data_IF_188093568134
#
_entry.id   IF_188093568134
#
_cell.length_a   1.000
_cell.length_b   1.000
_cell.length_c   1.000
_cell.angle_alpha   90.00
_cell.angle_beta   90.00
_cell.angle_gamma   90.00
#
_symmetry.space_group_name_H-M   'P 1'
#
loop_
_entity.id
_entity.type
_entity.pdbx_description
1 polymer ?
#
# COMPACT_ATOMS: atom_id res chain seq x y z
N UNK A 1 14.75 17.58 7.79
CA UNK A 1 13.98 17.30 8.27
C UNK A 1 12.56 17.10 8.23
N UNK A 2 11.29 16.54 8.30
CA UNK A 2 10.41 16.29 7.70
C UNK A 2 8.91 16.89 8.44
N UNK A 3 8.12 17.34 8.42
CA UNK A 3 6.97 17.73 9.19
C UNK A 3 4.95 17.13 8.47
N UNK A 4 4.71 16.51 8.57
CA UNK A 4 3.67 16.19 7.72
C UNK A 4 2.34 17.43 8.81
N UNK A 5 1.96 17.73 7.87
CA UNK A 5 0.22 18.85 7.80
C UNK A 5 -1.07 17.68 7.50
N UNK A 6 -1.74 17.87 8.37
CA UNK A 6 -3.16 16.83 7.74
C UNK A 6 -4.04 17.72 8.24
N UNK A 7 -5.50 17.24 7.27
CA UNK A 7 -6.81 18.63 6.97
C UNK A 7 -6.55 19.84 6.91
N UNK A 8 -6.12 19.76 6.04
CA UNK A 8 -5.70 21.02 5.44
C UNK A 8 -6.77 21.21 4.16
N UNK A 9 -7.62 22.40 3.77
CA UNK A 9 -8.24 22.58 2.94
C UNK A 9 -8.25 22.33 1.75
N UNK A 10 -8.78 21.83 0.44
CA UNK A 10 -8.78 21.42 -0.50
C UNK A 10 -8.72 22.52 -1.86
N UNK A 11 -8.93 23.62 -0.95
CA UNK A 11 -8.39 25.09 -1.87
C UNK A 11 -6.99 25.44 -1.41
N UNK A 12 -6.22 24.91 -0.91
CA UNK A 12 -5.10 25.45 -0.78
C UNK A 12 -3.94 25.31 -1.67
N UNK A 13 -3.07 26.39 -1.85
CA UNK A 13 -2.22 26.05 -2.76
C UNK A 13 -0.99 26.26 -2.06
N UNK A 14 0.07 25.66 -2.94
CA UNK A 14 1.81 25.37 -2.25
C UNK A 14 2.45 26.52 -1.67
N UNK A 15 1.97 27.14 -2.42
CA UNK A 15 2.85 29.29 -2.23
C UNK A 15 2.06 29.52 -0.30
N UNK A 16 0.94 29.23 -0.46
CA UNK A 16 -0.21 29.45 0.84
C UNK A 16 0.86 28.26 2.19
N UNK A 17 0.97 27.18 2.05
CA UNK A 17 1.47 26.63 2.63
C UNK A 17 3.09 27.31 3.10
N UNK A 18 3.70 27.16 1.95
CA UNK A 18 5.38 27.67 2.03
C UNK A 18 5.18 28.91 2.88
N UNK A 19 4.52 30.15 2.65
CA UNK A 19 4.19 31.33 3.18
C UNK A 19 4.24 31.73 4.61
N UNK A 20 2.81 30.52 5.17
CA UNK A 20 2.39 30.11 6.54
C UNK A 20 3.06 29.57 7.17
N UNK A 21 3.76 28.39 7.01
CA UNK A 21 4.77 27.61 7.70
C UNK A 21 6.02 27.79 7.31
N UNK A 22 6.60 29.22 6.27
CA UNK A 22 7.76 29.59 6.77
C UNK A 22 8.59 30.90 7.81
N UNK A 23 6.91 30.90 8.98
CA UNK A 23 7.08 31.72 9.83
C UNK A 23 7.94 31.03 10.76
N UNK A 24 8.38 29.21 11.17
CA UNK A 24 8.69 29.01 12.28
C UNK A 24 10.07 28.82 11.94
N UNK A 25 10.58 28.32 10.39
CA UNK A 25 11.89 28.02 10.02
C UNK A 25 11.79 28.15 8.86
N UNK A 26 13.16 28.01 7.81
CA UNK A 26 13.05 27.85 6.34
C UNK A 26 13.18 26.64 6.01
N UNK A 27 11.45 26.81 5.37
CA UNK A 27 10.99 25.66 4.26
C UNK A 27 11.73 25.07 3.01
N UNK A 28 12.25 24.07 3.25
CA UNK A 28 12.86 23.83 1.73
C UNK A 28 12.56 23.02 0.76
N UNK A 29 11.42 22.15 1.48
CA UNK A 29 10.12 21.48 0.51
C UNK A 29 8.70 21.18 0.86
N UNK A 30 7.66 21.69 -0.31
CA UNK A 30 6.40 21.27 0.29
C UNK A 30 6.00 20.37 -1.16
N UNK A 31 5.56 19.27 -0.98
CA UNK A 31 4.67 17.89 -1.18
C UNK A 31 3.05 18.00 -0.95
N UNK A 32 2.39 18.02 -1.71
CA UNK A 32 1.70 17.99 -1.45
C UNK A 32 1.18 16.23 -2.10
N UNK A 33 -0.23 15.60 -1.30
CA UNK A 33 -0.64 14.27 -1.59
C UNK A 33 -1.90 14.65 -2.27
N UNK A 34 -1.71 13.66 -3.65
CA UNK A 34 -2.92 13.78 -4.05
C UNK A 34 -3.24 12.73 -4.61
N UNK A 35 -4.57 12.20 -4.88
CA UNK A 35 -4.81 10.84 -5.38
C UNK A 35 -5.01 10.73 -6.79
N UNK A 36 -5.10 9.51 -7.21
CA UNK A 36 -4.81 9.20 -8.25
C UNK A 36 -5.71 9.82 -9.77
N UNK A 37 -7.08 10.49 -9.03
CA UNK A 37 -7.57 11.31 -9.63
C UNK A 37 -6.96 13.01 -9.85
N UNK A 38 -6.30 13.09 -9.30
CA UNK A 38 -5.39 14.53 -9.06
C UNK A 38 -5.97 15.52 -8.07
N UNK A 39 -6.99 14.81 -6.85
CA UNK A 39 -7.42 15.18 -5.94
C UNK A 39 -6.72 15.37 -5.31
N UNK A 40 -6.37 16.60 -4.12
CA UNK A 40 -5.30 17.13 -3.04
C UNK A 40 -6.41 16.17 -1.77
N UNK A 41 -5.17 15.39 -1.23
CA UNK A 41 -5.78 14.54 -0.45
C UNK A 41 -5.86 15.31 1.22
N UNK A 42 -6.09 16.64 1.26
CA UNK A 42 -5.81 17.46 2.36
C UNK A 42 -4.47 17.38 3.20
N UNK A 43 -3.51 16.61 2.70
CA UNK A 43 -2.61 16.36 3.55
C UNK A 43 -1.03 16.74 2.62
N UNK A 44 0.15 17.36 3.31
CA UNK A 44 1.02 17.90 3.35
C UNK A 44 2.72 17.50 3.89
N UNK A 45 3.51 17.38 2.89
CA UNK A 45 4.71 17.26 4.01
C UNK A 45 5.27 18.18 3.53
N UNK A 46 6.16 19.15 4.63
CA UNK A 46 6.45 20.11 4.98
C UNK A 46 7.91 19.87 4.95
N UNK A 47 9.54 20.26 4.25
CA UNK A 47 10.76 19.59 5.09
C UNK A 47 11.27 21.21 5.34
N UNK A 48 11.77 21.30 6.03
CA UNK A 48 12.86 22.11 7.44
C UNK A 48 14.46 21.84 6.89
N UNK A 49 15.13 22.99 6.83
CA UNK A 49 16.47 22.91 6.65
C UNK A 49 16.88 22.46 8.16
N UNK A 50 16.45 22.72 9.36
CA UNK A 50 17.26 22.00 10.48
C UNK A 50 15.87 21.09 11.61
N UNK A 51 15.99 20.30 12.33
CA UNK A 51 15.48 19.63 13.46
C UNK A 51 14.64 20.04 14.18
N UNK A 52 15.28 20.96 14.42
CA UNK A 52 15.07 21.85 15.60
C UNK A 52 13.63 22.78 15.09
N UNK A 53 13.47 23.11 13.80
CA UNK A 53 12.46 24.37 12.95
C UNK A 53 11.35 23.31 13.16
N UNK A 54 11.71 22.13 12.37
CA UNK A 54 10.61 21.23 12.33
C UNK A 54 9.79 21.04 13.39
N UNK A 55 10.43 20.82 14.79
CA UNK A 55 9.76 20.37 15.99
C UNK A 55 8.83 22.00 16.49
N UNK A 56 9.32 23.10 16.28
CA UNK A 56 9.08 24.07 17.12
C UNK A 56 7.74 24.38 16.19
N UNK A 57 8.07 23.74 14.48
CA UNK A 57 6.78 24.12 13.82
C UNK A 57 5.67 22.97 14.05
N UNK A 58 6.46 22.09 14.64
CA UNK A 58 5.17 20.92 14.94
C UNK A 58 4.16 21.82 16.44
N UNK A 59 5.01 22.30 17.36
CA UNK A 59 4.76 22.89 18.62
C UNK A 59 3.86 23.52 18.30
N UNK A 60 4.06 24.91 16.90
CA UNK A 60 3.26 25.80 17.33
C UNK A 60 2.11 25.80 16.22
N UNK A 61 1.92 24.84 15.39
CA UNK A 61 1.08 25.02 13.90
C UNK A 61 -0.03 23.56 14.80
N UNK A 62 0.77 22.46 15.46
CA UNK A 62 -0.19 21.55 15.87
C UNK A 62 -2.01 21.93 16.79
N UNK A 63 -2.91 21.28 16.26
CA UNK A 63 -4.17 22.04 17.03
C UNK A 63 -4.37 23.46 16.36
N UNK A 64 -3.79 23.92 15.45
CA UNK A 64 -4.07 25.05 15.08
C UNK A 64 -5.32 25.48 14.30
N UNK A 65 -5.89 26.75 13.56
CA UNK A 65 -6.15 26.74 12.82
C UNK A 65 -5.88 27.53 11.32
N UNK A 66 -6.20 26.55 9.85
CA UNK A 66 -5.81 27.26 8.90
C UNK A 66 -6.74 27.52 7.76
N UNK A 67 -7.73 28.22 7.56
CA UNK A 67 -8.51 29.00 6.67
C UNK A 67 -9.86 28.14 7.28
N UNK A 68 -10.22 28.59 8.46
CA UNK A 68 -11.24 27.96 9.29
C UNK A 68 -11.35 25.73 9.02
N UNK A 69 -10.27 25.42 9.10
CA UNK A 69 -9.76 23.93 9.14
C UNK A 69 -8.63 23.69 10.39
N UNK A 70 -8.81 23.22 11.11
CA UNK A 70 -8.13 22.94 12.40
C UNK A 70 -7.32 21.77 11.90
N UNK A 71 -5.79 22.09 11.61
CA UNK A 71 -4.74 21.64 11.13
C UNK A 71 -4.38 20.79 11.85
N UNK A 72 -3.63 18.94 12.03
CA UNK A 72 -3.10 18.67 12.61
C UNK A 72 -1.41 18.33 11.75
N UNK A 73 -0.87 18.48 13.11
CA UNK A 73 0.95 19.01 12.19
C UNK A 73 2.21 18.02 13.62
N UNK A 74 2.40 17.02 12.86
CA UNK A 74 3.30 15.65 13.32
C UNK A 74 5.16 15.75 12.78
N UNK A 75 5.50 15.48 13.19
CA UNK A 75 7.09 15.18 12.89
C UNK A 75 6.64 13.94 11.43
N UNK A 76 6.99 14.32 10.66
CA UNK A 76 6.75 13.27 9.51
C UNK A 76 7.79 12.17 9.57
N UNK A 77 7.28 11.03 10.03
CA UNK A 77 8.51 9.60 9.98
C UNK A 77 8.50 9.41 8.40
N UNK A 78 10.21 9.32 7.93
CA UNK A 78 10.24 8.94 6.98
C UNK A 78 9.95 8.08 6.51
N UNK A 79 8.74 7.26 6.34
CA UNK A 79 8.07 6.04 5.50
C UNK A 79 9.12 5.54 4.49
N UNK A 80 10.14 5.66 4.46
CA UNK A 80 10.52 4.70 3.73
C UNK A 80 10.34 3.12 3.50
N UNK A 81 8.87 2.63 3.83
CA UNK A 81 8.45 1.53 4.08
C UNK A 81 6.83 0.96 2.94
N UNK A 82 6.98 1.80 2.16
CA UNK A 82 6.52 1.51 0.89
C UNK A 82 7.05 0.24 -0.24
N UNK A 83 8.00 0.04 0.16
CA UNK A 83 9.24 -0.79 -0.28
C UNK A 83 8.76 -2.03 0.16
N UNK A 84 9.43 -1.92 1.48
CA UNK A 84 9.15 -3.45 2.78
C UNK A 84 8.10 -4.12 2.73
N UNK A 85 7.07 -3.33 3.04
CA UNK A 85 5.75 -3.29 3.13
C UNK A 85 5.40 -4.85 1.69
N UNK A 86 5.65 -3.85 0.97
CA UNK A 86 5.05 -4.80 -0.56
C UNK A 86 5.93 -5.53 -0.74
N UNK A 87 7.58 -5.81 -0.62
CA UNK A 87 8.61 -6.57 -0.65
C UNK A 87 8.40 -7.72 0.39
N UNK A 88 7.50 -7.28 1.76
CA UNK A 88 7.25 -8.60 2.32
C UNK A 88 6.01 -9.29 2.11
N UNK A 89 4.99 -8.59 1.91
CA UNK A 89 3.87 -9.09 1.59
C UNK A 89 3.97 -10.28 0.25
N UNK A 90 5.12 -9.68 -0.71
CA UNK A 90 5.53 -10.34 -1.92
C UNK A 90 6.54 -11.33 -1.98
N UNK A 91 7.26 -11.37 -0.52
CA UNK A 91 8.28 -12.40 -0.13
C UNK A 91 7.21 -13.39 0.66
N UNK A 92 6.31 -13.06 1.37
CA UNK A 92 5.48 -13.97 2.11
C UNK A 92 4.24 -15.21 0.72
N UNK A 93 3.98 -14.30 -0.36
CA UNK A 93 3.21 -14.53 -1.39
C UNK A 93 4.22 -15.63 -2.03
N UNK A 94 5.19 -15.49 -2.15
CA UNK A 94 6.72 -15.88 -3.23
C UNK A 94 6.63 -17.19 -2.06
N UNK A 95 6.68 -17.28 -1.04
CA UNK A 95 7.07 -18.53 -0.02
C UNK A 95 5.68 -18.99 0.72
N UNK A 96 4.65 -18.46 0.34
CA UNK A 96 3.28 -19.71 0.21
C UNK A 96 3.13 -20.68 -0.09
N UNK A 97 3.09 -21.49 1.11
CA UNK A 97 2.73 -23.19 1.19
C UNK A 97 1.41 -23.67 -0.15
N UNK A 98 0.33 -22.21 -0.02
CA UNK A 98 -0.78 -22.77 -0.87
C UNK A 98 -1.12 -21.58 -1.92
N UNK A 99 -1.57 -21.85 -2.74
CA UNK A 99 -2.45 -21.39 -3.83
C UNK A 99 -3.77 -21.31 -4.00
N UNK A 100 -4.35 -20.14 -4.42
CA UNK A 100 -6.03 -20.44 -5.15
C UNK A 100 -5.48 -20.35 -6.71
N UNK A 101 -6.30 -21.07 -7.50
CA UNK A 101 -6.09 -21.02 -8.55
C UNK A 101 -7.95 -20.29 -8.66
N UNK A 102 -8.16 -19.65 -9.77
CA UNK A 102 -9.66 -19.19 -10.11
C UNK A 102 -9.55 -19.44 -11.87
N UNK A 103 -11.03 -19.55 -11.77
CA UNK A 103 -11.21 -19.65 -13.81
C UNK A 103 -10.89 -21.37 -14.13
N UNK A 104 -11.06 -22.10 -13.33
CA UNK A 104 -10.98 -23.69 -13.34
C UNK A 104 -12.45 -24.36 -14.07
N UNK A 105 -12.27 -24.97 -15.41
CA UNK A 105 -13.43 -25.45 -15.92
C UNK A 105 -14.36 -26.68 -14.88
N UNK A 106 -15.34 -26.23 -14.58
CA UNK A 106 -16.56 -27.02 -13.68
C UNK A 106 -15.92 -28.66 -13.79
N UNK A 107 -15.54 -29.15 -15.35
CA UNK A 107 -15.10 -30.56 -14.89
C UNK A 107 -13.59 -31.28 -14.75
N UNK A 108 -12.74 -30.45 -14.26
CA UNK A 108 -11.66 -30.61 -14.21
C UNK A 108 -11.61 -31.27 -12.51
N UNK A 109 -10.94 -32.21 -12.85
CA UNK A 109 -10.86 -32.95 -11.39
C UNK A 109 -9.46 -32.61 -10.63
N UNK A 110 -9.62 -33.24 -9.17
CA UNK A 110 -8.50 -32.91 -8.32
C UNK A 110 -6.95 -33.26 -8.57
N UNK A 111 -7.03 -34.27 -9.82
CA UNK A 111 -6.06 -35.38 -9.40
C UNK A 111 -5.47 -34.48 -11.20
N UNK A 112 -6.11 -33.74 -12.11
CA UNK A 112 -5.64 -33.06 -13.10
C UNK A 112 -5.49 -31.80 -13.01
N UNK A 113 -5.57 -31.20 -12.06
CA UNK A 113 -5.18 -29.97 -11.50
C UNK A 113 -3.86 -30.18 -10.52
N UNK A 114 -3.62 -31.21 -10.06
CA UNK A 114 -2.84 -31.71 -9.20
C UNK A 114 -1.06 -32.38 -10.25
N UNK A 115 -1.79 -32.92 -11.43
CA UNK A 115 -0.58 -33.15 -12.60
C UNK A 115 -0.22 -31.85 -13.33
N UNK A 116 -1.14 -30.93 -13.64
CA UNK A 116 -0.53 -29.41 -14.24
C UNK A 116 0.10 -28.99 -13.59
N UNK A 117 -0.12 -29.30 -12.22
CA UNK A 117 0.44 -28.22 -11.13
C UNK A 117 2.07 -28.71 -10.53
N UNK A 118 2.08 -29.97 -10.74
CA UNK A 118 3.22 -31.01 -10.67
C UNK A 118 4.94 -30.32 -11.36
N UNK A 119 4.53 -29.49 -12.37
CA UNK A 119 5.33 -28.89 -13.04
C UNK A 119 5.69 -27.76 -12.35
N UNK A 120 5.23 -27.37 -11.90
CA UNK A 120 5.45 -26.11 -10.54
C UNK A 120 6.15 -26.85 -9.03
N UNK A 121 5.44 -27.82 -8.64
CA UNK A 121 5.90 -28.12 -7.66
C UNK A 121 5.45 -29.10 -6.95
N UNK A 122 5.66 -30.13 -5.87
CA UNK A 122 4.97 -31.19 -5.47
C UNK A 122 3.61 -30.61 -4.61
N UNK A 123 2.80 -31.21 -5.25
CA UNK A 123 1.36 -31.40 -4.45
C UNK A 123 1.07 -31.77 -3.31
N UNK A 124 0.94 -31.30 -2.09
CA UNK A 124 0.63 -31.90 -0.85
C UNK A 124 -0.78 -32.27 -0.76
N UNK A 125 -1.71 -31.34 -1.03
CA UNK A 125 -3.04 -31.41 -1.14
C UNK A 125 -3.78 -30.15 -2.13
N UNK A 126 -4.91 -30.95 -2.75
CA UNK A 126 -6.02 -30.04 -3.63
C UNK A 126 -7.44 -30.33 -3.07
N UNK A 127 -7.89 -28.79 -2.82
CA UNK A 127 -9.08 -28.91 -2.75
C UNK A 127 -9.98 -27.90 -3.89
N UNK A 128 -10.79 -28.38 -4.42
CA UNK A 128 -11.72 -27.58 -5.31
C UNK A 128 -13.31 -27.21 -4.57
N UNK A 129 -13.29 -25.66 -4.63
CA UNK A 129 -14.52 -25.01 -4.23
C UNK A 129 -14.80 -24.84 -5.65
N UNK A 130 -16.72 -25.50 -5.56
CA UNK A 130 -17.59 -24.97 -6.46
C UNK A 130 -18.29 -23.52 -5.61
N UNK A 131 -17.95 -22.37 -6.71
CA UNK A 131 -18.57 -21.03 -6.44
C UNK A 131 -20.08 -21.43 -6.28
N UNK A 132 -20.97 -21.24 -5.32
CA UNK A 132 -22.19 -21.50 -5.09
C UNK A 132 -23.22 -20.19 -6.13
N UNK A 133 -22.52 -19.00 -6.86
CA UNK A 133 -22.90 -17.92 -6.85
C UNK A 133 -22.51 -17.22 -8.21
N UNK A 134 -21.97 -18.40 -9.07
CA UNK A 134 -21.83 -17.83 -10.54
C UNK A 134 -22.33 -18.57 -11.67
N UNK A 135 -23.01 -17.94 -12.34
CA UNK A 135 -23.93 -18.12 -13.53
C UNK A 135 -23.23 -18.68 -14.78
N UNK A 136 -21.91 -18.57 -14.77
CA UNK A 136 -20.16 -19.08 -15.18
C UNK A 136 -19.91 -20.08 -14.79
N UNK A 137 -19.61 -21.78 -15.40
CA UNK A 137 -19.50 -22.94 -14.59
C UNK A 137 -17.96 -22.75 -14.03
N UNK A 138 -17.67 -21.68 -13.14
CA UNK A 138 -15.81 -21.71 -13.27
C UNK A 138 -16.29 -22.29 -11.26
N UNK A 139 -14.97 -22.53 -11.11
CA UNK A 139 -14.64 -23.46 -9.73
C UNK A 139 -13.28 -22.74 -9.44
N UNK A 140 -12.75 -22.78 -8.00
CA UNK A 140 -11.68 -22.68 -7.50
C UNK A 140 -10.86 -23.52 -6.94
N UNK A 141 -9.81 -23.88 -7.20
CA UNK A 141 -8.96 -24.95 -6.69
C UNK A 141 -7.65 -24.14 -5.54
N UNK A 142 -8.18 -24.58 -4.31
CA UNK A 142 -6.99 -24.64 -3.15
C UNK A 142 -6.23 -25.08 -3.44
N UNK A 143 -5.07 -24.77 -3.61
CA UNK A 143 -3.60 -26.42 -3.86
C UNK A 143 -2.95 -25.82 -2.97
N UNK A 144 -2.35 -26.96 -2.11
CA UNK A 144 -1.17 -26.93 -1.00
C UNK A 144 0.21 -27.60 -1.58
N UNK A 145 0.81 -27.14 -1.27
CA UNK A 145 2.32 -27.44 -1.99
C UNK A 145 2.80 -28.20 -0.78
N UNK A 146 4.31 -28.95 -1.11
CA UNK A 146 4.98 -29.68 -0.08
C UNK A 146 6.03 -28.61 0.37
N UNK A 147 6.09 -27.73 -0.81
CA UNK A 147 7.34 -26.44 -0.73
C UNK A 147 6.92 -25.04 -1.04
N UNK A 148 6.67 -24.19 -0.28
CA UNK A 148 6.79 -22.97 -0.57
C UNK A 148 7.62 -21.81 -1.68
N UNK A 149 7.98 -22.49 -2.95
CA UNK A 149 8.47 -21.46 -3.93
C UNK A 149 8.12 -20.93 -5.09
N UNK A 150 6.82 -21.70 -5.15
CA UNK A 150 6.44 -22.07 -6.55
C UNK A 150 5.40 -21.34 -7.28
N UNK A 151 5.52 -19.97 -6.65
CA UNK A 151 4.56 -18.52 -6.98
C UNK A 151 6.35 -17.77 -7.84
N UNK A 152 7.38 -18.27 -7.53
CA UNK A 152 8.62 -17.84 -8.19
C UNK A 152 8.53 -18.84 -9.70
N UNK A 153 7.98 -19.71 -9.87
CA UNK A 153 8.10 -20.44 -10.86
C UNK A 153 6.70 -19.93 -11.79
N UNK A 154 5.89 -19.94 -11.09
CA UNK A 154 4.72 -18.99 -11.69
C UNK A 154 4.55 -17.37 -12.40
N UNK A 155 5.51 -16.72 -12.12
CA UNK A 155 5.96 -15.59 -12.19
C UNK A 155 6.47 -15.30 -13.37
N UNK A 156 7.33 -16.63 -13.83
CA UNK A 156 8.27 -16.20 -15.15
C UNK A 156 8.01 -16.71 -16.52
N UNK A 157 5.91 -16.09 -16.08
CA UNK A 157 5.50 -16.26 -17.70
C UNK A 157 4.85 -15.00 -18.41
#
# INVERSE_FOLDING_TARGET
MRVVVKNLPETTSKSEIEIHFAKQGNVTDVYMLVNSKNQFRRICFIGYSSSEEAVSAVKYFDNTYFKNHKIKVEIAQEESKNVEANETKLRRALYSKTIVVKNIGEDMSEDAIAESLNSYGAVENVQVEKKKNSSTGHAIAIVKFKRGRMLRKLLKI
#
